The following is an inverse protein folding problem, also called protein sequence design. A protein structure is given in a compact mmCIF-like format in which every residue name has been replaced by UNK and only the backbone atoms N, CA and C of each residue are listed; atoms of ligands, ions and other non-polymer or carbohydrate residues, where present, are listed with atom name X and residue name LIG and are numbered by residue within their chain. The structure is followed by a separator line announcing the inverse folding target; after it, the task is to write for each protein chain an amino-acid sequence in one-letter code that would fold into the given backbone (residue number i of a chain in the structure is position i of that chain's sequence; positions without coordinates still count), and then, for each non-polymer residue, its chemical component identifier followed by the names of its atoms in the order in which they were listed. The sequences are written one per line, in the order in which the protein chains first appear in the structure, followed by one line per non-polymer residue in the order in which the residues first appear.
data_IF_101293317169
#
_entry.id   IF_101293317169
#
_cell.length_a   1.000
_cell.length_b   1.000
_cell.length_c   1.000
_cell.angle_alpha   90.00
_cell.angle_beta   90.00
_cell.angle_gamma   90.00
#
_symmetry.space_group_name_H-M   'P 1'
#
loop_
_entity.id
_entity.type
_entity.pdbx_description
1 polymer ?
#
# COMPACT_ATOMS: atom_id res chain seq x y z
N UNK A 1 58.25 -16.19 -9.09
CA UNK A 1 57.51 -15.46 -7.71
C UNK A 1 56.44 -14.60 -8.15
N UNK A 2 56.76 -14.02 -9.50
CA UNK A 2 55.71 -13.28 -10.05
C UNK A 2 54.26 -13.44 -10.56
N UNK A 3 54.22 -14.83 -11.35
CA UNK A 3 53.27 -15.31 -11.67
C UNK A 3 51.94 -15.77 -10.72
N UNK A 4 52.62 -16.06 -9.58
CA UNK A 4 51.53 -16.67 -8.65
C UNK A 4 50.57 -15.66 -7.67
N UNK A 5 50.88 -14.35 -7.85
CA UNK A 5 50.12 -13.23 -7.50
C UNK A 5 49.37 -12.72 -8.24
N UNK A 6 49.49 -12.68 -9.62
CA UNK A 6 48.44 -12.40 -10.69
C UNK A 6 47.08 -13.69 -10.18
N UNK A 7 47.40 -14.98 -10.27
CA UNK A 7 46.68 -15.77 -9.85
C UNK A 7 45.36 -15.58 -8.75
N UNK A 8 46.17 -15.22 -7.67
CA UNK A 8 45.11 -14.79 -7.03
C UNK A 8 44.38 -13.76 -6.54
N UNK A 9 45.06 -13.09 -7.35
CA UNK A 9 44.09 -11.21 -7.33
C UNK A 9 43.11 -11.47 -8.71
N UNK A 10 43.32 -12.54 -9.64
CA UNK A 10 41.86 -13.04 -10.76
C UNK A 10 40.57 -13.71 -9.81
N UNK A 11 41.41 -15.00 -8.96
CA UNK A 11 40.64 -15.49 -7.86
C UNK A 11 39.67 -14.66 -7.21
N UNK A 12 40.61 -13.53 -6.34
CA UNK A 12 39.37 -12.23 -5.62
C UNK A 12 39.19 -11.44 -6.09
N UNK A 13 39.28 -10.99 -7.42
CA UNK A 13 37.87 -10.20 -7.98
C UNK A 13 36.58 -11.08 -8.76
N UNK A 14 37.52 -12.49 -9.06
CA UNK A 14 36.32 -13.56 -9.56
C UNK A 14 35.06 -13.63 -8.31
N UNK A 15 35.82 -13.71 -7.03
CA UNK A 15 34.87 -13.77 -5.35
C UNK A 15 33.81 -12.34 -5.29
N UNK A 16 34.84 -10.94 -5.58
CA UNK A 16 33.78 -9.64 -5.45
C UNK A 16 32.68 -9.82 -6.28
N UNK A 17 32.68 -10.47 -7.31
CA UNK A 17 31.49 -10.22 -8.23
C UNK A 17 30.79 -11.33 -8.24
N UNK A 18 31.08 -12.42 -7.03
CA UNK A 18 29.95 -13.19 -7.37
C UNK A 18 29.12 -13.15 -5.92
N UNK A 19 29.12 -11.89 -5.31
CA UNK A 19 28.50 -11.34 -4.72
C UNK A 19 26.90 -10.79 -5.36
N UNK A 20 26.60 -11.15 -6.74
CA UNK A 20 25.17 -11.10 -6.87
C UNK A 20 24.33 -11.88 -6.01
N UNK A 21 23.94 -10.90 -4.99
CA UNK A 21 22.84 -11.01 -3.75
C UNK A 21 21.97 -12.03 -4.53
N UNK A 22 21.52 -12.87 -3.68
CA UNK A 22 20.65 -13.95 -4.02
C UNK A 22 19.54 -14.27 -3.16
N UNK A 23 19.39 -12.88 -1.99
CA UNK A 23 18.18 -13.37 -0.93
C UNK A 23 16.86 -12.81 -1.82
N UNK A 24 15.99 -13.16 -1.26
CA UNK A 24 14.62 -13.27 -1.57
C UNK A 24 14.31 -11.55 -1.15
N UNK A 25 13.72 -10.59 -2.25
CA UNK A 25 13.44 -9.12 -1.90
C UNK A 25 12.56 -8.82 -0.56
N UNK A 26 12.68 -8.03 0.23
CA UNK A 26 12.14 -7.48 0.97
C UNK A 26 11.23 -6.70 1.06
N UNK A 27 10.45 -5.57 1.57
CA UNK A 27 10.20 -4.45 2.02
C UNK A 27 9.54 -3.65 0.51
N UNK A 28 9.61 -2.57 0.58
CA UNK A 28 9.02 -1.28 -0.42
C UNK A 28 10.30 -1.30 -1.48
N UNK A 29 9.80 -1.39 -2.53
CA UNK A 29 10.37 -1.00 -3.70
C UNK A 29 9.83 -0.18 -4.99
N UNK A 30 10.30 0.70 -5.71
CA UNK A 30 9.36 1.63 -6.97
C UNK A 30 10.27 1.42 -8.44
N UNK A 31 9.04 0.91 -9.26
CA UNK A 31 9.78 0.73 -10.40
C UNK A 31 10.13 1.81 -11.06
N UNK A 32 11.62 1.69 -11.78
CA UNK A 32 12.30 2.29 -12.38
C UNK A 32 12.12 2.25 -14.04
N UNK A 33 12.29 1.10 -14.08
CA UNK A 33 12.12 0.58 -15.68
C UNK A 33 11.61 -0.52 -15.80
N UNK A 34 10.86 -0.94 -17.31
CA UNK A 34 10.09 -1.76 -17.21
C UNK A 34 10.74 -2.35 -18.93
N UNK A 35 10.55 -3.32 -19.75
CA UNK A 35 11.19 -4.01 -20.64
C UNK A 35 10.53 -5.08 -21.03
N UNK A 36 10.36 -5.01 -22.81
CA UNK A 36 10.14 -5.91 -23.54
C UNK A 36 11.01 -6.67 -24.20
N UNK A 37 10.50 -8.27 -24.64
CA UNK A 37 11.16 -9.19 -25.33
C UNK A 37 11.45 -9.31 -26.61
N UNK A 38 10.36 -8.46 -27.29
CA UNK A 38 10.71 -8.09 -28.61
C UNK A 38 11.15 -6.79 -29.05
N UNK A 39 12.49 -6.22 -28.37
CA UNK A 39 13.10 -5.31 -29.03
C UNK A 39 12.27 -3.58 -29.13
N UNK A 40 11.45 -3.84 -28.16
CA UNK A 40 10.73 -2.33 -27.74
C UNK A 40 12.12 -1.37 -27.46
N UNK A 41 12.04 -0.36 -27.16
CA UNK A 41 13.05 0.64 -26.76
C UNK A 41 12.21 0.77 -24.62
N UNK A 42 13.32 0.41 -24.08
CA UNK A 42 13.08 0.45 -22.90
C UNK A 42 12.39 1.76 -22.34
N UNK A 43 11.71 1.91 -21.64
CA UNK A 43 10.29 2.64 -21.62
C UNK A 43 10.30 2.88 -19.92
N UNK A 44 10.20 4.38 -19.40
CA UNK A 44 9.93 4.71 -18.42
C UNK A 44 8.74 4.38 -18.36
N UNK A 45 8.05 4.03 -16.92
CA UNK A 45 6.60 3.94 -17.03
C UNK A 45 6.33 5.11 -16.76
N UNK A 46 5.09 4.88 -17.54
CA UNK A 46 3.85 6.53 -18.03
C UNK A 46 3.63 6.54 -16.73
N UNK A 47 3.40 5.65 -15.80
CA UNK A 47 3.05 6.14 -14.21
C UNK A 47 3.37 5.41 -13.22
N UNK A 48 3.34 5.91 -12.44
CA UNK A 48 4.21 5.57 -10.51
C UNK A 48 3.99 4.27 -10.59
N UNK A 49 4.50 3.15 -10.14
CA UNK A 49 4.47 1.88 -9.64
C UNK A 49 5.53 1.05 -8.32
N UNK A 50 5.04 1.01 -7.55
CA UNK A 50 5.65 0.02 -5.99
C UNK A 50 5.41 -1.24 -6.29
N UNK A 51 6.18 -1.77 -5.38
CA UNK A 51 5.84 -3.56 -5.04
C UNK A 51 6.61 -3.17 -3.65
N UNK A 52 5.46 -3.89 -2.87
CA UNK A 52 5.74 -3.77 -1.17
C UNK A 52 5.92 -5.66 -1.60
N UNK A 53 7.20 -6.31 -0.96
CA UNK A 53 7.34 -7.69 -0.92
C UNK A 53 7.46 -7.76 0.82
N UNK A 54 6.85 -9.41 0.76
CA UNK A 54 6.02 -9.69 1.93
C UNK A 54 5.77 -11.23 2.03
N UNK A 55 5.10 -12.22 2.82
CA UNK A 55 4.82 -13.61 2.16
C UNK A 55 3.50 -13.04 1.39
N UNK A 56 3.19 -12.08 0.84
CA UNK A 56 2.01 -11.48 0.07
C UNK A 56 2.63 -10.40 -0.87
N UNK A 57 3.00 -10.55 -1.64
CA UNK A 57 3.25 -9.44 -2.66
C UNK A 57 1.95 -8.73 -3.15
N UNK A 58 2.70 -7.18 -2.93
CA UNK A 58 1.62 -6.12 -3.22
C UNK A 58 1.95 -5.36 -4.28
N UNK A 59 1.25 -5.19 -5.27
CA UNK A 59 1.50 -4.04 -6.32
C UNK A 59 0.81 -2.54 -6.05
N UNK A 60 1.42 -1.65 -5.85
CA UNK A 60 0.92 -0.38 -5.49
C UNK A 60 0.96 0.83 -6.95
N UNK A 61 -0.17 1.00 -7.39
CA UNK A 61 0.18 1.86 -8.63
C UNK A 61 -0.94 3.23 -7.63
N UNK A 62 -0.20 4.38 -8.29
CA UNK A 62 -0.63 5.66 -7.92
C UNK A 62 -1.56 6.55 -8.56
N UNK A 63 -2.52 6.29 -8.48
CA UNK A 63 -3.72 6.96 -9.48
C UNK A 63 -3.86 8.16 -9.57
N UNK A 64 -3.58 9.36 -8.42
CA UNK A 64 -3.36 10.69 -8.47
C UNK A 64 -2.25 11.09 -7.23
N UNK A 65 -1.37 11.75 -7.69
CA UNK A 65 -0.70 12.74 -6.77
C UNK A 65 0.04 14.16 -7.43
N UNK A 66 -1.45 14.49 -6.46
CA UNK A 66 -1.05 15.80 -6.15
C UNK A 66 0.05 16.39 -4.84
N UNK A 67 0.60 17.78 -4.63
CA UNK A 67 1.03 18.06 -3.68
C UNK A 67 0.05 18.05 -2.53
N UNK A 68 -0.91 17.54 -2.65
CA UNK A 68 -1.69 18.09 -1.08
C UNK A 68 -2.31 17.10 -0.64
N UNK A 69 -3.11 15.67 -2.02
CA UNK A 69 -3.49 14.60 -2.47
C UNK A 69 -2.94 13.47 -2.70
N UNK A 70 -2.92 12.40 -2.16
CA UNK A 70 -1.94 10.84 -2.82
C UNK A 70 -3.04 9.89 -2.89
N UNK A 71 -3.52 9.25 -3.89
CA UNK A 71 -4.19 8.45 -4.20
C UNK A 71 -3.76 6.95 -4.73
N UNK A 72 -3.70 5.77 -4.06
CA UNK A 72 -3.19 4.66 -4.17
C UNK A 72 -4.02 3.37 -4.33
N UNK A 73 -3.92 2.98 -5.27
CA UNK A 73 -4.64 1.46 -5.60
C UNK A 73 -3.52 0.01 -5.41
N UNK A 74 -4.17 -0.62 -4.51
CA UNK A 74 -3.43 -1.86 -4.19
C UNK A 74 -4.09 -2.89 -5.23
N UNK A 75 -3.24 -3.73 -5.38
CA UNK A 75 -3.65 -5.29 -6.11
C UNK A 75 -2.76 -6.27 -5.53
N UNK A 76 -3.02 -7.27 -5.05
CA UNK A 76 -2.06 -8.70 -4.61
C UNK A 76 -1.72 -9.19 -6.19
N UNK A 77 -0.40 -9.45 -6.20
CA UNK A 77 0.08 -10.09 -7.56
C UNK A 77 0.10 -11.49 -7.38
N UNK A 78 0.45 -12.05 -6.47
CA UNK A 78 0.57 -13.43 -5.84
C UNK A 78 0.27 -13.83 -4.70
N UNK A 79 -0.54 -15.14 -4.61
CA UNK A 79 -0.97 -15.79 -3.00
C UNK A 79 0.22 -16.14 -2.26
N UNK A 80 1.46 -16.24 -2.79
CA UNK A 80 2.49 -16.51 -1.94
C UNK A 80 4.09 -15.28 -2.02
N UNK A 81 5.13 -15.55 -0.86
CA UNK A 81 6.31 -14.88 -1.44
C UNK A 81 7.16 -14.76 -2.73
N UNK A 82 7.52 -13.67 -3.09
CA UNK A 82 8.55 -13.52 -4.37
C UNK A 82 9.76 -14.91 -3.72
N UNK A 83 10.31 -15.59 -4.50
CA UNK A 83 11.50 -16.38 -4.38
C UNK A 83 12.47 -15.44 -5.61
N UNK A 84 13.21 -15.60 -4.78
CA UNK A 84 14.59 -15.66 -5.90
C UNK A 84 15.03 -17.02 -6.78
N UNK A 85 14.78 -16.93 -7.71
CA UNK A 85 14.62 -17.84 -8.64
C UNK A 85 16.10 -17.94 -9.76
N UNK A 86 16.59 -16.73 -10.16
CA UNK A 86 17.82 -16.40 -11.33
C UNK A 86 16.79 -16.35 -12.03
N UNK A 87 17.99 -16.11 -13.43
CA UNK A 87 17.24 -16.32 -14.84
C UNK A 87 16.90 -17.78 -15.21
N UNK A 88 16.73 -18.31 -14.75
CA UNK A 88 16.08 -19.86 -15.08
C UNK A 88 14.52 -20.11 -15.19
N UNK A 89 14.46 -20.83 -16.40
CA UNK A 89 12.89 -21.10 -16.33
C UNK A 89 12.09 -21.65 -15.21
N UNK A 90 11.00 -21.09 -15.14
CA UNK A 90 10.32 -21.51 -14.03
C UNK A 90 8.81 -21.89 -14.59
N UNK A 91 8.37 -23.05 -14.01
CA UNK A 91 7.11 -23.72 -14.83
C UNK A 91 7.56 -24.51 -15.39
N UNK A 92 6.06 -25.72 -15.88
CA UNK A 92 6.40 -26.35 -16.68
C UNK A 92 6.92 -25.70 -18.22
N UNK A 93 5.97 -25.34 -18.32
CA UNK A 93 5.88 -24.38 -19.18
C UNK A 93 6.72 -23.16 -19.90
N UNK A 94 7.74 -22.93 -18.89
CA UNK A 94 8.39 -22.11 -18.56
C UNK A 94 8.01 -20.55 -18.26
N UNK A 95 6.89 -20.23 -18.18
CA UNK A 95 5.94 -19.07 -18.68
C UNK A 95 5.95 -18.90 -16.78
N UNK A 96 6.76 -19.13 -15.96
CA UNK A 96 6.65 -18.46 -14.51
C UNK A 96 7.15 -17.85 -13.93
N UNK A 97 6.73 -16.68 -13.12
CA UNK A 97 7.49 -15.39 -12.45
C UNK A 97 8.94 -15.72 -12.13
N UNK A 98 9.74 -14.69 -12.55
CA UNK A 98 10.95 -15.16 -12.15
C UNK A 98 11.58 -13.68 -11.32
N UNK A 99 12.39 -13.48 -10.51
CA UNK A 99 13.64 -13.25 -9.74
C UNK A 99 14.85 -13.23 -9.89
N UNK A 100 15.57 -12.11 -10.23
CA UNK A 100 16.64 -12.04 -10.52
C UNK A 100 17.14 -10.87 -9.99
N UNK A 101 18.77 -11.04 -9.72
CA UNK A 101 19.63 -9.53 -9.70
C UNK A 101 18.80 -8.83 -8.64
N UNK A 102 18.85 -9.65 -7.55
CA UNK A 102 18.59 -9.04 -6.30
C UNK A 102 19.15 -8.81 -5.06
N UNK A 103 18.93 -7.92 -4.25
CA UNK A 103 19.67 -7.59 -3.33
C UNK A 103 18.78 -6.75 -2.35
N UNK A 104 19.00 -5.93 -1.13
CA UNK A 104 18.35 -5.16 0.08
C UNK A 104 18.09 -3.79 -0.03
N UNK A 105 18.95 -3.12 -1.89
CA UNK A 105 18.20 -2.39 -2.21
C UNK A 105 17.64 -2.31 -3.76
N UNK A 106 17.51 -3.61 -4.54
CA UNK A 106 16.98 -3.66 -5.60
C UNK A 106 16.54 -4.73 -6.20
N UNK A 107 15.75 -5.14 -7.01
CA UNK A 107 15.30 -6.48 -8.07
C UNK A 107 14.79 -6.44 -9.07
N UNK A 108 15.05 -7.55 -10.11
CA UNK A 108 14.37 -7.37 -11.44
C UNK A 108 13.17 -8.53 -10.96
N UNK A 109 11.87 -8.10 -11.83
CA UNK A 109 11.13 -8.97 -11.58
C UNK A 109 10.61 -9.35 -13.43
N UNK A 110 10.94 -10.61 -13.81
CA UNK A 110 10.21 -10.90 -14.96
C UNK A 110 9.46 -11.95 -15.31
N UNK A 111 7.83 -11.20 -15.76
CA UNK A 111 6.57 -12.25 -15.64
C UNK A 111 6.03 -12.43 -17.29
N UNK A 112 5.01 -13.30 -17.38
CA UNK A 112 4.76 -13.74 -18.38
C UNK A 112 3.53 -13.07 -19.20
N UNK A 113 2.96 -12.10 -19.74
CA UNK A 113 1.75 -11.32 -19.85
C UNK A 113 1.03 -12.41 -20.93
N UNK A 114 0.02 -12.68 -20.59
CA UNK A 114 -1.01 -13.47 -20.90
C UNK A 114 -2.54 -12.72 -21.18
N UNK A 115 -2.64 -11.72 -20.78
CA UNK A 115 -3.56 -10.70 -20.74
C UNK A 115 -3.88 -10.04 -22.28
N UNK A 116 -5.42 -10.51 -22.78
CA UNK A 116 -5.48 -10.04 -24.51
C UNK A 116 -5.46 -8.25 -24.30
N UNK A 117 -4.96 -7.47 -25.40
CA UNK A 117 -4.74 -6.22 -25.18
C UNK A 117 -5.87 -5.96 -25.43
N UNK A 118 -6.55 -5.09 -24.61
CA UNK A 118 -7.51 -3.89 -24.99
C UNK A 118 -7.10 -2.67 -25.78
N UNK A 119 -8.07 -2.27 -26.23
CA UNK A 119 -7.59 -0.55 -26.72
C UNK A 119 -6.37 0.42 -25.79
N UNK A 120 -6.87 -0.01 -24.83
CA UNK A 120 -5.81 0.80 -23.27
C UNK A 120 -5.00 0.23 -22.53
N UNK A 121 -4.60 -1.31 -23.36
CA UNK A 121 -3.66 -2.24 -22.67
C UNK A 121 -2.63 -1.17 -23.18
N UNK A 122 -1.45 -1.29 -22.34
CA UNK A 122 -0.01 -0.47 -22.27
C UNK A 122 1.11 -1.60 -22.40
N UNK A 123 0.39 -2.75 -22.57
CA UNK A 123 1.41 -3.92 -21.97
C UNK A 123 0.96 -5.11 -23.70
N UNK A 124 2.47 -5.60 -24.45
CA UNK A 124 2.05 -6.47 -25.04
C UNK A 124 1.77 -7.79 -24.71
N UNK A 125 0.59 -8.70 -25.43
CA UNK A 125 0.30 -9.57 -24.87
C UNK A 125 1.30 -11.34 -25.56
N UNK A 126 1.25 -11.58 -25.02
CA UNK A 126 2.14 -12.90 -25.03
C UNK A 126 3.57 -12.85 -25.26
N UNK A 127 4.08 -12.10 -24.46
CA UNK A 127 5.42 -11.45 -24.31
C UNK A 127 5.97 -11.79 -22.71
N UNK A 128 7.52 -11.49 -22.49
CA UNK A 128 7.96 -11.42 -20.99
C UNK A 128 7.82 -10.07 -20.94
N UNK A 129 7.90 -9.49 -19.74
CA UNK A 129 7.85 -8.22 -19.26
C UNK A 129 8.57 -8.36 -18.57
N UNK A 130 9.88 -7.30 -18.47
CA UNK A 130 11.00 -6.87 -17.35
C UNK A 130 10.71 -5.82 -16.53
N UNK A 131 10.68 -6.40 -15.25
CA UNK A 131 10.53 -4.70 -14.97
C UNK A 131 11.70 -4.75 -13.21
N UNK A 132 12.42 -3.37 -13.59
CA UNK A 132 13.81 -3.40 -12.06
C UNK A 132 12.99 -2.02 -11.42
N UNK A 133 13.44 -2.88 -10.27
CA UNK A 133 12.84 -1.99 -8.89
C UNK A 133 14.00 -2.02 -7.90
N UNK A 134 13.95 -0.45 -7.41
CA UNK A 134 14.81 0.05 -6.85
C UNK A 134 14.35 0.87 -5.54
N UNK A 135 14.97 1.03 -4.33
CA UNK A 135 14.64 1.52 -3.27
C UNK A 135 15.50 2.86 -3.20
N UNK A 136 16.12 3.33 -4.44
CA UNK A 136 16.49 4.73 -4.16
C UNK A 136 15.36 5.46 -4.86
N UNK A 137 14.71 6.91 -4.55
CA UNK A 137 14.05 7.73 -5.21
C UNK A 137 12.60 7.40 -4.59
N UNK A 138 12.47 7.13 -3.74
CA UNK A 138 11.17 6.63 -2.86
C UNK A 138 10.67 7.67 -2.26
N UNK A 139 9.45 7.93 -2.94
CA UNK A 139 8.65 9.35 -2.23
C UNK A 139 8.80 8.86 -0.88
N UNK A 140 8.21 10.14 -0.13
CA UNK A 140 8.79 10.29 1.41
C UNK A 140 7.32 9.70 1.79
N UNK A 141 6.38 10.16 0.95
CA UNK A 141 4.73 9.88 1.47
C UNK A 141 4.33 8.44 1.11
N UNK A 142 5.13 7.83 0.35
CA UNK A 142 4.65 6.40 0.14
C UNK A 142 5.37 5.40 1.10
N UNK A 143 6.72 5.84 1.23
CA UNK A 143 7.29 5.62 2.96
C UNK A 143 6.28 5.73 4.17
N UNK A 144 5.80 6.93 4.14
CA UNK A 144 5.21 7.09 5.69
C UNK A 144 3.56 6.36 5.09
N UNK A 145 3.01 6.27 3.95
CA UNK A 145 1.73 5.05 3.68
C UNK A 145 2.21 3.89 4.25
N UNK A 146 2.97 2.75 3.72
CA UNK A 146 3.80 2.01 4.42
C UNK A 146 3.80 2.01 5.66
N UNK A 147 4.90 3.32 6.39
CA UNK A 147 4.40 2.73 8.30
C UNK A 147 3.18 3.37 8.62
N UNK A 148 2.73 3.66 8.55
CA UNK A 148 1.13 3.98 8.80
C UNK A 148 0.16 2.38 8.81
N UNK A 149 0.34 1.65 7.87
CA UNK A 149 -0.02 0.29 7.50
C UNK A 149 0.44 -0.68 7.97
N UNK A 150 1.97 -0.81 8.42
CA UNK A 150 2.21 -1.16 9.62
C UNK A 150 2.39 -0.90 10.59
N UNK A 151 1.35 0.22 10.90
CA UNK A 151 1.11 0.51 12.51
C UNK A 151 2.47 0.62 13.25
N UNK A 152 3.46 1.13 12.81
CA UNK A 152 4.70 1.47 13.22
C UNK A 152 4.63 2.92 13.78
N UNK A 153 5.33 3.30 14.79
CA UNK A 153 5.46 4.75 15.09
C UNK A 153 4.09 5.29 15.85
N UNK A 154 2.96 4.72 15.76
CA UNK A 154 2.65 5.22 16.96
C UNK A 154 2.43 5.46 18.39
N UNK A 155 3.58 6.35 18.75
CA UNK A 155 3.66 6.75 19.88
C UNK A 155 2.35 7.83 20.18
N UNK A 156 1.31 8.00 21.27
CA UNK A 156 -0.17 8.59 21.23
C UNK A 156 0.33 10.16 21.44
N UNK A 157 0.53 10.75 20.61
CA UNK A 157 1.00 12.36 20.97
C UNK A 157 -0.60 13.03 20.96
N UNK A 158 -1.87 12.06 20.12
CA UNK A 158 -2.63 12.75 20.29
C UNK A 158 -3.90 11.26 20.76
N UNK A 159 -5.07 11.95 21.37
CA UNK A 159 -5.90 10.77 21.26
C UNK A 159 -6.88 9.89 19.82
N UNK A 160 -6.76 10.56 18.73
CA UNK A 160 -6.84 10.13 17.49
C UNK A 160 -6.01 8.98 17.12
N UNK A 161 -4.98 8.79 17.72
CA UNK A 161 -3.66 7.73 17.20
C UNK A 161 -4.32 6.40 16.60
N UNK A 162 -3.63 5.73 15.77
CA UNK A 162 -4.40 4.67 15.37
C UNK A 162 -5.14 4.36 14.74
N UNK A 163 -6.01 3.26 14.24
CA UNK A 163 -7.02 2.57 13.25
C UNK A 163 -8.40 2.83 13.83
N UNK A 164 -9.41 3.37 12.79
CA UNK A 164 -10.88 3.60 13.24
C UNK A 164 -11.48 3.11 12.02
N UNK A 165 -12.21 2.38 12.13
CA UNK A 165 -13.34 2.07 11.06
C UNK A 165 -14.80 2.80 11.52
N UNK A 166 -15.11 3.37 10.02
CA UNK A 166 -16.66 3.81 9.95
C UNK A 166 -17.14 3.08 10.17
N UNK A 167 -18.29 3.26 11.38
CA UNK A 167 -19.83 2.58 11.56
C UNK A 167 -20.83 2.91 10.78
N UNK A 168 -21.24 3.96 10.81
CA UNK A 168 -22.16 4.88 9.49
C UNK A 168 -22.33 6.09 9.42
N UNK A 169 -23.26 6.73 8.95
CA UNK A 169 -23.83 8.15 8.70
C UNK A 169 -24.60 8.43 9.76
N UNK A 170 -24.68 9.22 10.20
CA UNK A 170 -25.81 10.26 11.83
C UNK A 170 -26.28 10.47 11.05
N UNK A 171 -27.64 10.16 10.97
CA UNK A 171 -28.90 10.96 10.82
C UNK A 171 -30.18 10.79 11.69
N UNK A 172 -30.98 11.63 11.43
CA UNK A 172 -31.88 12.08 12.64
C UNK A 172 -33.59 11.40 11.75
N UNK A 173 -34.24 10.76 12.37
CA UNK A 173 -35.42 10.37 11.93
C UNK A 173 -36.70 10.49 13.24
N UNK A 174 -37.80 11.62 12.61
CA UNK A 174 -38.46 11.44 14.30
C UNK A 174 -37.80 11.94 15.76
N UNK A 175 -36.68 12.79 15.50
CA UNK A 175 -35.69 13.09 16.55
C UNK A 175 -35.08 12.10 17.15
N UNK A 176 -34.95 10.73 16.30
CA UNK A 176 -34.58 9.51 16.81
C UNK A 176 -32.71 9.76 16.39
N UNK A 177 -31.94 9.34 16.36
CA UNK A 177 -30.75 9.51 16.04
C UNK A 177 -30.43 7.87 14.92
N UNK A 178 -30.51 8.04 13.95
CA UNK A 178 -30.25 6.36 12.94
C UNK A 178 -28.64 6.76 12.45
N UNK A 179 -28.49 5.18 12.19
CA UNK A 179 -27.20 5.05 11.28
C UNK A 179 -27.13 4.38 9.92
N UNK A 180 -27.11 4.99 9.36
CA UNK A 180 -26.69 4.30 8.21
C UNK A 180 -25.61 3.77 7.70
N UNK A 181 -25.62 2.51 7.54
CA UNK A 181 -24.43 2.06 7.26
C UNK A 181 -23.82 1.78 5.90
N UNK A 182 -21.94 2.18 6.05
CA UNK A 182 -21.84 1.95 4.57
C UNK A 182 -21.67 1.19 4.04
N UNK A 183 -21.37 1.06 2.54
CA UNK A 183 -21.62 0.46 1.40
C UNK A 183 -20.32 -0.28 1.78
N UNK A 184 -19.34 0.45 1.78
CA UNK A 184 -17.82 -0.41 1.84
C UNK A 184 -17.27 -0.03 3.41
N UNK A 185 -16.19 -0.85 3.36
CA UNK A 185 -15.81 -0.64 4.74
C UNK A 185 -14.58 0.26 4.47
N UNK A 186 -14.76 1.66 5.19
CA UNK A 186 -13.76 2.66 5.44
C UNK A 186 -13.03 2.17 7.05
N UNK A 187 -11.68 2.83 6.54
CA UNK A 187 -11.12 2.70 7.98
C UNK A 187 -10.43 4.24 7.51
N UNK A 188 -10.17 5.35 8.78
CA UNK A 188 -9.01 6.03 8.75
C UNK A 188 -7.97 5.71 9.93
N UNK A 189 -6.38 5.86 9.50
CA UNK A 189 -5.61 5.59 10.46
C UNK A 189 -5.09 6.96 10.34
N UNK A 190 -4.87 7.54 11.74
CA UNK A 190 -4.04 8.75 11.88
C UNK A 190 -2.60 8.18 12.58
N UNK A 191 -1.85 9.20 12.13
CA UNK A 191 -0.29 9.13 12.19
C UNK A 191 -0.08 10.57 13.67
N UNK A 192 1.33 10.81 13.35
CA UNK A 192 1.03 12.40 14.36
C UNK A 192 1.18 13.48 13.22
N UNK A 193 1.00 13.75 11.96
CA UNK A 193 0.75 14.34 11.41
C UNK A 193 0.31 14.74 9.89
N UNK A 194 -0.52 13.03 10.20
CA UNK A 194 -0.70 12.66 8.86
C UNK A 194 -2.24 11.68 8.67
N UNK A 195 -3.15 11.66 7.77
CA UNK A 195 -4.22 10.67 7.94
C UNK A 195 -4.46 9.77 6.92
N UNK A 196 -4.73 8.15 6.88
CA UNK A 196 -4.82 7.78 6.00
C UNK A 196 -6.06 7.04 5.88
N UNK A 197 -7.19 6.89 4.53
CA UNK A 197 -8.18 6.39 4.45
C UNK A 197 -8.01 4.98 3.18
N UNK A 198 -8.36 4.08 4.15
CA UNK A 198 -8.67 2.60 3.45
C UNK A 198 -9.70 2.48 3.26
N UNK A 199 -10.78 2.03 1.96
CA UNK A 199 -11.09 1.99 1.21
C UNK A 199 -10.83 0.40 0.76
N UNK A 200 -11.73 -0.45 1.57
CA UNK A 200 -11.63 -2.23 1.34
C UNK A 200 -13.20 -2.46 1.30
N UNK A 201 -13.60 -2.68 -0.23
CA UNK A 201 -14.58 -3.44 -0.61
C UNK A 201 -15.29 -4.66 -0.21
N UNK A 202 -14.07 -5.79 -0.25
CA UNK A 202 -14.69 -6.90 0.35
C UNK A 202 -13.72 -7.28 1.46
N UNK A 203 -13.40 -8.58 1.84
CA UNK A 203 -12.09 -8.62 2.81
C UNK A 203 -10.56 -9.39 1.93
N UNK A 204 -10.73 -8.69 0.64
CA UNK A 204 -9.75 -8.25 -0.14
C UNK A 204 -8.47 -7.36 -0.11
N UNK A 205 -7.57 -7.52 -0.12
CA UNK A 205 -6.23 -6.17 -0.38
C UNK A 205 -6.82 -5.91 -1.92
N UNK A 206 -7.34 -6.75 -3.02
CA UNK A 206 -7.11 -6.24 -4.22
C UNK A 206 -7.83 -5.34 -4.67
N UNK A 207 -8.04 -4.15 -5.15
CA UNK A 207 -9.30 -3.31 -5.38
C UNK A 207 -9.41 -2.21 -4.03
N UNK A 208 -8.40 -2.33 -2.76
CA UNK A 208 -8.18 -1.39 -2.26
C UNK A 208 -7.91 -0.48 -2.96
N UNK A 209 -8.48 0.76 -1.87
CA UNK A 209 -8.17 2.10 -2.40
C UNK A 209 -7.42 3.26 -0.95
N UNK A 210 -6.27 3.28 -0.91
CA UNK A 210 -5.85 4.20 -0.17
C UNK A 210 -5.56 5.61 -0.60
N UNK A 211 -5.79 6.63 0.38
CA UNK A 211 -5.69 8.02 0.25
C UNK A 211 -5.14 8.51 1.68
N UNK A 212 -4.08 9.54 1.59
CA UNK A 212 -3.32 10.55 1.99
C UNK A 212 -3.52 11.59 2.23
N UNK A 213 -3.65 12.08 3.46
CA UNK A 213 -3.86 13.59 3.11
C UNK A 213 -2.97 13.85 4.62
N UNK A 214 -2.38 15.16 5.06
CA UNK A 214 -1.73 16.06 5.59
C UNK A 214 -3.12 15.97 7.14
N UNK A 215 -2.73 15.83 8.25
CA UNK A 215 -3.33 16.25 9.41
C UNK A 215 -3.03 17.45 10.43
N UNK A 216 -3.92 17.94 11.06
CA UNK A 216 -3.58 19.20 12.01
C UNK A 216 -4.46 18.59 13.13
N UNK A 217 -3.95 18.33 14.34
CA UNK A 217 -4.39 17.78 15.44
C UNK A 217 -4.76 19.51 16.83
N UNK A 218 -5.71 20.17 15.97
CA UNK A 218 -5.64 21.41 16.57
C UNK A 218 -6.23 21.16 18.24
N UNK A 219 -7.01 20.40 18.41
CA UNK A 219 -7.41 19.53 19.98
C UNK A 219 -7.83 18.56 19.77
N UNK A 220 -8.48 17.82 21.15
CA UNK A 220 -9.06 16.42 21.17
C UNK A 220 -10.69 16.92 20.32
N UNK A 221 -10.93 18.06 20.05
CA UNK A 221 -12.38 18.19 19.67
C UNK A 221 -12.33 18.32 18.10
N UNK A 222 -11.26 18.89 17.56
CA UNK A 222 -11.02 19.86 16.09
C UNK A 222 -9.68 18.89 15.40
N UNK A 223 -10.08 18.44 14.16
CA UNK A 223 -9.48 18.19 13.60
C UNK A 223 -9.14 19.00 12.04
N UNK A 224 -8.11 19.34 11.39
CA UNK A 224 -7.96 19.43 10.44
C UNK A 224 -7.59 18.56 9.27
N UNK A 225 -8.13 17.83 8.53
CA UNK A 225 -7.57 16.92 7.33
C UNK A 225 -7.28 17.47 6.27
N UNK A 226 -6.65 17.95 5.75
CA UNK A 226 -6.31 18.54 4.37
C UNK A 226 -6.42 19.57 4.49
N UNK A 227 -8.02 19.77 3.80
CA UNK A 227 -8.60 21.02 4.28
C UNK A 227 -10.19 20.65 4.65
N UNK A 228 -10.52 20.04 5.06
CA UNK A 228 -11.58 19.91 5.83
C UNK A 228 -11.41 19.96 7.03
N UNK A 229 -12.19 21.24 7.79
CA UNK A 229 -12.21 21.22 9.29
C UNK A 229 -13.36 20.34 9.76
N UNK A 230 -13.01 19.39 10.74
CA UNK A 230 -13.66 18.18 11.22
C UNK A 230 -13.64 18.71 12.73
N UNK A 231 -14.81 18.49 12.89
CA UNK A 231 -15.58 19.05 14.49
C UNK A 231 -15.57 17.73 15.23
N UNK A 232 -15.11 17.19 16.23
CA UNK A 232 -15.36 16.21 16.36
C UNK A 232 -16.25 15.70 18.20
N UNK A 233 -16.95 14.79 18.42
CA UNK A 233 -18.12 15.24 19.13
C UNK A 233 -17.64 13.26 19.90
N UNK A 234 -17.05 12.67 21.33
CA UNK A 234 -16.56 12.12 21.44
C UNK A 234 -17.40 11.46 22.21
N UNK A 235 -17.94 10.03 22.15
CA UNK A 235 -18.97 9.49 22.68
C UNK A 235 -18.47 8.65 23.92
N UNK A 236 -17.30 7.70 23.61
CA UNK A 236 -16.25 7.51 24.77
C UNK A 236 -15.26 7.23 23.86
N UNK A 237 -14.52 6.28 24.86
CA UNK A 237 -13.02 6.21 24.47
C UNK A 237 -12.85 5.64 23.23
N UNK A 238 -12.98 4.99 22.59
CA UNK A 238 -13.28 4.09 21.43
C UNK A 238 -14.18 4.92 20.54
N UNK A 239 -15.41 5.71 20.54
CA UNK A 239 -16.12 5.94 19.75
C UNK A 239 -15.95 7.40 19.49
N UNK A 240 -16.23 8.17 18.62
CA UNK A 240 -16.73 9.85 18.07
C UNK A 240 -17.43 9.93 16.81
N UNK A 241 -18.00 10.89 16.90
CA UNK A 241 -18.55 11.47 15.64
C UNK A 241 -17.69 12.29 15.22
N UNK A 242 -17.95 12.63 13.88
CA UNK A 242 -17.02 13.16 13.26
C UNK A 242 -17.78 14.36 12.24
N UNK A 243 -17.95 15.04 12.06
CA UNK A 243 -18.60 16.48 11.36
C UNK A 243 -17.69 17.22 10.64
N UNK A 244 -18.58 17.40 9.73
CA UNK A 244 -17.48 18.66 8.47
C UNK A 244 -18.40 18.66 7.45
N UNK A 245 -18.15 19.69 6.48
CA UNK A 245 -19.05 20.61 5.82
C UNK A 245 -18.32 19.90 4.48
N UNK A 246 -18.99 19.41 3.30
CA UNK A 246 -18.79 18.44 2.32
C UNK A 246 -18.24 19.61 1.36
N UNK A 247 -18.75 20.58 1.45
CA UNK A 247 -18.35 21.72 0.51
C UNK A 247 -19.42 22.70 -0.13
N UNK A 248 -20.24 22.23 -0.15
CA UNK A 248 -21.89 22.52 -0.36
C UNK A 248 -22.92 22.91 0.67
N UNK A 249 -21.91 23.40 2.05
CA UNK A 249 -22.70 23.66 2.95
C UNK A 249 -23.34 22.47 3.65
N UNK A 250 -23.20 21.10 3.09
CA UNK A 250 -24.02 20.21 4.01
C UNK A 250 -23.35 19.75 4.59
N UNK A 251 -23.91 19.35 5.74
CA UNK A 251 -22.87 18.64 6.90
C UNK A 251 -23.33 17.14 7.76
N UNK A 252 -21.78 17.01 6.98
CA UNK A 252 -21.74 15.07 6.81
C UNK A 252 -21.65 14.87 8.20
N UNK A 253 -21.79 13.92 9.06
CA UNK A 253 -21.84 13.43 10.18
C UNK A 253 -21.82 12.03 10.38
N UNK A 254 -20.22 11.49 10.55
CA UNK A 254 -19.93 10.22 10.69
C UNK A 254 -19.52 9.44 11.83
N UNK A 255 -20.10 8.63 12.25
CA UNK A 255 -19.08 7.42 13.42
C UNK A 255 -18.63 6.93 13.62
N UNK A 256 -17.52 6.69 13.84
CA UNK A 256 -16.29 6.23 13.82
C UNK A 256 -16.08 4.96 15.16
N UNK A 257 -15.41 4.19 15.02
CA UNK A 257 -15.22 3.50 16.29
C UNK A 257 -13.61 2.83 15.75
N UNK A 258 -12.56 2.68 17.54
CA UNK A 258 -11.31 2.43 17.58
C UNK A 258 -11.49 0.97 17.09
N UNK A 259 -9.97 0.42 15.86
CA UNK A 259 -10.30 -0.66 15.60
C UNK A 259 -8.87 -1.10 15.29
N UNK A 260 -8.38 -2.21 15.14
CA UNK A 260 -7.39 -2.61 14.32
C UNK A 260 -7.66 -2.23 12.53
N UNK A 261 -6.79 -2.77 12.08
CA UNK A 261 -6.74 -3.20 10.71
C UNK A 261 -7.38 -4.16 9.90
N UNK A 262 -8.38 -4.00 8.73
CA UNK A 262 -8.94 -5.21 8.35
C UNK A 262 -8.03 -6.74 8.16
N UNK A 263 -8.45 -7.87 8.50
CA UNK A 263 -7.53 -8.68 8.37
C UNK A 263 -6.70 -9.17 7.78
N UNK A 264 -7.01 -8.42 6.13
CA UNK A 264 -6.26 -9.06 5.10
C UNK A 264 -5.07 -7.94 5.38
N UNK A 265 -4.87 -6.89 5.81
CA UNK A 265 -3.97 -6.14 6.08
C UNK A 265 -2.83 -6.39 7.18
N UNK A 266 -3.56 -6.77 8.42
CA UNK A 266 -3.32 -7.45 9.16
C UNK A 266 -2.41 -8.50 8.91
N UNK A 267 -2.60 -9.52 7.72
CA UNK A 267 -1.47 -10.66 7.65
C UNK A 267 -0.84 -10.02 6.88
N UNK A 268 -1.00 -8.85 5.79
CA UNK A 268 0.47 -8.18 4.93
C UNK A 268 1.32 -7.75 5.47
N UNK A 269 0.74 -6.83 6.87
CA UNK A 269 1.49 -6.03 7.42
C UNK A 269 1.92 -6.84 9.25
N UNK A 270 1.79 -7.66 9.19
CA UNK A 270 2.07 -8.66 10.47
C UNK A 270 1.48 -7.63 12.44
N UNK A 271 0.38 -7.40 11.37
CA UNK A 271 -0.29 -6.39 12.73
C UNK A 271 -1.37 -7.37 13.58
N UNK A 272 -1.34 -7.34 14.86
CA UNK A 272 -2.37 -8.01 15.51
C UNK A 272 -3.60 -7.19 16.68
N UNK A 273 -4.07 -6.21 15.87
CA UNK A 273 -4.87 -5.53 16.84
C UNK A 273 -6.57 -5.98 16.17
N UNK A 274 -7.05 -6.44 17.47
CA UNK A 274 -8.31 -7.03 16.98
C UNK A 274 -9.43 -5.90 16.67
N UNK A 275 -9.69 -6.28 15.39
CA UNK A 275 -11.36 -5.89 14.95
C UNK A 275 -11.94 -5.66 15.43
N UNK A 276 -12.35 -4.58 16.07
CA UNK A 276 -13.87 -4.14 17.00
C UNK A 276 -15.16 -4.49 16.04
N UNK A 277 -16.09 -5.00 16.50
CA UNK A 277 -17.18 -5.03 16.27
C UNK A 277 -18.31 -4.38 17.37
N UNK A 278 -19.37 -3.11 16.86
CA UNK A 278 -20.00 -2.98 17.40
C UNK A 278 -21.75 -3.34 16.61
N UNK A 279 -22.45 -4.05 17.74
CA UNK A 279 -23.91 -4.59 17.24
C UNK A 279 -24.91 -3.45 17.59
N UNK A 280 -24.47 -2.52 16.22
CA UNK A 280 -25.71 -1.68 16.19
C UNK A 280 -26.94 -1.90 15.85
N UNK A 281 -28.14 -2.08 16.93
CA UNK A 281 -28.94 -2.70 16.67
C UNK A 281 -29.74 -1.73 15.47
N UNK A 282 -30.11 -2.34 14.07
CA UNK A 282 -30.44 -2.18 12.48
C UNK A 282 -31.56 -1.70 13.07
N UNK A 283 -32.35 -0.60 13.87
CA UNK A 283 -33.62 -0.17 14.40
C UNK A 283 -34.06 0.59 12.56
N UNK A 284 -34.74 -0.60 11.26
CA UNK A 284 -36.06 0.05 10.57
C UNK A 284 -37.15 -0.32 11.09
#
# INVERSE_FOLDING_TARGET
MKKFISIFVCCLIASASMFAQTENPEGLYRLQKMTYENGRPDHTPEFIQYKYLSAYPITIMVGTATPKEYVYSIRQDEPHPYTYTGDKLVGEDGHGTRIYDSNKDHFTLKWYNTIRPRPENIFPMNEYITEIYDKKNMEPRMTRTIEMLEMKHQAPKNRFAGCWRMIGNVGEVNGLEVLAKPTTNLYKIYGEKDVLLLFQGDESITGSTVYYWPAQFNSDNVILEGKNKCDIQWRNDKTFVLSFDRGDGIIVKEMWMQTGLPASFQKLFGTNIPIQNMNVSSGF
#
